data_IF_283353761271
#
_entry.id   IF_283353761271
#
_cell.length_a   1.000
_cell.length_b   1.000
_cell.length_c   1.000
_cell.angle_alpha   90.00
_cell.angle_beta   90.00
_cell.angle_gamma   90.00
#
_symmetry.space_group_name_H-M   'P 1'
#
loop_
_entity.id
_entity.type
_entity.pdbx_description
1 polymer ?
#
# COMPACT_ATOMS: atom_id res chain seq x y z
N UNK A 1 -63.83 -7.91 7.81
CA UNK A 1 -62.08 -8.15 8.68
C UNK A 1 -61.51 -6.86 8.25
N UNK A 2 -61.24 -6.44 9.40
CA UNK A 2 -60.42 -4.59 9.57
C UNK A 2 -59.12 -5.31 9.43
N UNK A 3 -58.73 -4.37 8.33
CA UNK A 3 -57.86 -4.25 7.93
C UNK A 3 -56.90 -3.19 8.88
N UNK A 4 -56.04 -3.95 9.82
CA UNK A 4 -55.24 -3.52 10.86
C UNK A 4 -54.20 -2.32 10.17
N UNK A 5 -54.46 -1.55 10.03
CA UNK A 5 -53.59 0.18 9.63
C UNK A 5 -52.29 -0.39 10.25
N UNK A 6 -51.51 -1.01 9.75
CA UNK A 6 -50.14 -0.77 10.37
C UNK A 6 -50.07 0.52 10.83
N UNK A 7 -49.90 0.61 12.48
CA UNK A 7 -49.60 1.64 12.91
C UNK A 7 -48.64 2.25 12.53
N UNK A 8 -48.60 3.41 12.13
CA UNK A 8 -47.33 4.44 11.33
C UNK A 8 -46.18 4.69 11.98
N UNK A 9 -45.26 4.33 12.24
CA UNK A 9 -44.00 3.63 13.03
C UNK A 9 -43.98 5.27 13.98
N UNK A 10 -44.45 5.07 15.00
CA UNK A 10 -44.47 7.02 15.32
C UNK A 10 -42.93 7.46 15.68
N UNK A 11 -42.92 8.23 14.20
CA UNK A 11 -41.68 8.81 13.64
C UNK A 11 -40.78 8.97 14.89
N UNK A 12 -39.66 8.29 14.83
CA UNK A 12 -38.52 8.48 15.60
C UNK A 12 -38.62 9.89 15.87
N UNK A 13 -38.04 10.88 16.91
CA UNK A 13 -37.25 12.19 16.44
C UNK A 13 -35.89 12.37 15.59
N UNK A 14 -36.20 12.75 14.57
CA UNK A 14 -34.60 12.89 14.10
C UNK A 14 -33.67 13.03 14.87
N UNK A 15 -33.30 13.28 15.90
CA UNK A 15 -32.66 13.32 16.88
C UNK A 15 -31.89 11.74 17.39
N UNK A 16 -33.14 11.03 17.56
CA UNK A 16 -33.21 9.63 17.44
C UNK A 16 -32.17 8.76 16.81
N UNK A 17 -32.79 9.35 15.50
CA UNK A 17 -32.41 8.66 14.08
C UNK A 17 -30.97 9.59 13.96
N UNK A 18 -30.48 10.16 14.24
CA UNK A 18 -28.99 11.15 14.15
C UNK A 18 -28.35 10.30 15.44
N UNK A 19 -28.66 10.00 16.51
CA UNK A 19 -27.81 9.58 17.18
C UNK A 19 -27.31 8.13 17.16
N UNK A 20 -28.60 7.01 16.10
CA UNK A 20 -28.57 5.73 15.90
C UNK A 20 -27.12 6.23 14.87
N UNK A 21 -27.35 7.21 13.56
CA UNK A 21 -26.98 6.89 12.57
C UNK A 21 -24.97 7.29 12.87
N UNK A 22 -24.76 8.12 13.70
CA UNK A 22 -23.59 8.08 14.05
C UNK A 22 -22.65 7.15 14.80
N UNK A 23 -23.42 6.22 15.29
CA UNK A 23 -23.14 5.28 15.57
C UNK A 23 -22.38 3.81 15.21
N UNK A 24 -23.09 4.07 13.96
CA UNK A 24 -22.94 3.14 12.52
C UNK A 24 -21.48 3.02 12.17
N UNK A 25 -20.65 2.06 12.01
CA UNK A 25 -19.64 2.32 10.60
C UNK A 25 -20.02 2.75 9.49
N UNK A 26 -19.15 2.94 8.67
CA UNK A 26 -18.89 3.83 7.17
C UNK A 26 -19.96 3.07 6.17
N UNK A 27 -19.53 1.77 6.21
CA UNK A 27 -20.17 0.92 5.07
C UNK A 27 -22.14 0.82 5.37
N UNK A 28 -22.24 0.47 6.81
CA UNK A 28 -23.40 0.47 7.39
C UNK A 28 -24.17 1.66 7.17
N UNK A 29 -23.52 2.64 7.57
CA UNK A 29 -24.11 4.14 7.09
C UNK A 29 -24.36 4.51 5.95
N UNK A 30 -23.76 4.49 5.26
CA UNK A 30 -23.89 4.68 3.75
C UNK A 30 -24.86 3.45 2.51
N UNK A 31 -24.88 2.62 3.44
CA UNK A 31 -26.58 1.16 3.42
C UNK A 31 -27.73 2.00 3.74
N UNK A 32 -27.91 2.68 5.32
CA UNK A 32 -28.87 3.33 5.52
C UNK A 32 -28.86 4.61 4.97
N UNK A 33 -28.51 4.84 4.50
CA UNK A 33 -28.21 6.56 3.49
C UNK A 33 -29.56 6.19 2.47
N UNK A 34 -29.34 5.02 1.96
CA UNK A 34 -30.27 4.58 0.59
C UNK A 34 -31.27 3.87 1.04
N UNK A 35 -31.68 3.49 2.63
CA UNK A 35 -33.16 2.68 2.82
C UNK A 35 -33.99 3.64 3.02
N UNK A 36 -34.16 5.18 3.22
CA UNK A 36 -35.48 5.68 3.69
C UNK A 36 -34.64 7.42 3.28
N UNK A 37 -35.62 8.50 3.01
CA UNK A 37 -35.21 9.66 3.25
C UNK A 37 -35.05 10.66 3.84
N UNK A 38 -35.47 10.61 5.02
CA UNK A 38 -34.97 10.88 6.73
C UNK A 38 -33.43 10.46 6.88
N UNK A 39 -32.93 9.28 6.52
CA UNK A 39 -31.36 8.45 6.80
C UNK A 39 -30.78 9.33 5.62
N UNK A 40 -31.31 9.16 4.25
CA UNK A 40 -30.85 10.05 3.19
C UNK A 40 -30.14 11.44 3.40
N UNK A 41 -30.97 12.44 3.79
CA UNK A 41 -31.24 14.20 4.66
C UNK A 41 -29.70 13.91 5.48
N UNK A 42 -30.01 13.23 6.60
CA UNK A 42 -29.22 12.83 8.17
C UNK A 42 -27.72 12.37 7.64
N UNK A 43 -27.48 11.75 6.77
CA UNK A 43 -26.09 10.78 6.47
C UNK A 43 -25.30 11.81 5.30
N UNK A 44 -26.12 13.44 4.87
CA UNK A 44 -25.59 14.44 4.37
C UNK A 44 -24.93 15.18 5.34
N UNK A 45 -24.61 14.86 6.61
CA UNK A 45 -24.04 15.90 7.48
C UNK A 45 -22.51 15.29 7.51
N UNK A 46 -21.51 16.11 7.36
CA UNK A 46 -20.47 16.00 7.50
C UNK A 46 -19.80 15.15 8.03
N UNK A 47 -20.09 15.72 9.82
CA UNK A 47 -20.31 15.33 11.06
C UNK A 47 -20.00 13.97 11.08
N UNK A 48 -21.07 13.23 10.71
CA UNK A 48 -21.36 11.63 10.59
C UNK A 48 -19.98 10.96 9.82
N UNK A 49 -19.61 11.14 8.86
CA UNK A 49 -18.58 11.20 8.26
C UNK A 49 -17.21 11.42 8.55
N UNK A 50 -17.12 12.35 9.26
CA UNK A 50 -15.59 12.65 10.22
C UNK A 50 -15.24 11.68 11.42
N UNK A 51 -16.41 11.49 12.18
CA UNK A 51 -16.61 10.48 12.98
C UNK A 51 -16.34 8.98 12.88
N UNK A 52 -16.61 8.68 11.42
CA UNK A 52 -16.72 7.36 10.81
C UNK A 52 -15.12 7.47 10.18
N UNK A 53 -14.47 8.23 9.64
CA UNK A 53 -12.86 8.83 8.98
C UNK A 53 -12.02 8.34 10.57
N UNK A 54 -12.43 9.16 11.38
CA UNK A 54 -11.26 9.39 12.07
C UNK A 54 -11.45 7.60 13.32
N UNK A 55 -12.87 7.23 13.44
CA UNK A 55 -12.59 6.48 13.85
C UNK A 55 -11.48 5.13 12.89
N UNK A 56 -11.47 5.04 11.99
CA UNK A 56 -10.81 3.85 10.87
C UNK A 56 -9.67 4.53 10.28
N UNK A 57 -9.26 5.91 10.44
CA UNK A 57 -8.07 6.53 10.59
C UNK A 57 -7.61 7.59 11.36
N UNK A 58 -7.09 7.07 12.67
CA UNK A 58 -6.90 8.32 13.65
C UNK A 58 -6.46 9.24 13.06
N UNK A 59 -5.29 9.31 12.08
CA UNK A 59 -4.75 10.57 11.01
C UNK A 59 -5.69 11.75 10.78
N UNK A 60 -6.61 10.94 10.59
CA UNK A 60 -7.73 12.24 10.12
C UNK A 60 -8.10 12.97 10.99
N UNK A 61 -8.15 12.56 12.34
CA UNK A 61 -8.40 13.68 13.27
C UNK A 61 -7.59 14.31 13.74
N UNK A 62 -6.42 14.80 13.23
CA UNK A 62 -6.16 16.06 13.24
C UNK A 62 -6.82 17.44 12.35
N UNK A 63 -6.46 18.33 12.69
CA UNK A 63 -6.79 19.66 12.37
C UNK A 63 -6.33 20.13 10.78
N UNK A 64 -4.86 19.78 10.44
CA UNK A 64 -4.38 19.76 9.33
C UNK A 64 -5.26 19.22 8.49
N UNK A 65 -5.35 17.63 8.89
CA UNK A 65 -5.82 16.60 7.90
C UNK A 65 -7.57 17.12 7.33
N UNK A 66 -7.87 17.33 8.54
CA UNK A 66 -9.36 18.02 8.25
C UNK A 66 -9.58 18.65 7.43
N UNK A 67 -8.86 20.17 7.53
CA UNK A 67 -8.61 20.94 6.14
C UNK A 67 -8.47 20.36 5.10
N UNK A 68 -7.86 19.66 4.98
CA UNK A 68 -7.05 18.88 3.74
C UNK A 68 -8.45 18.16 3.18
N UNK A 69 -8.87 17.37 3.85
CA UNK A 69 -10.63 16.49 3.46
C UNK A 69 -11.52 17.72 3.20
N UNK A 70 -11.59 18.40 3.79
CA UNK A 70 -12.57 19.61 3.60
C UNK A 70 -11.98 20.17 2.25
N UNK A 71 -11.03 20.81 1.65
CA UNK A 71 -10.64 21.14 0.44
C UNK A 71 -10.55 20.46 -0.67
N UNK A 72 -10.53 18.87 -0.54
CA UNK A 72 -11.13 17.83 -1.65
C UNK A 72 -12.17 17.41 -1.65
N UNK A 73 -13.11 18.05 -1.03
CA UNK A 73 -14.75 17.51 -0.97
C UNK A 73 -15.33 16.86 0.01
N UNK A 74 -14.43 16.69 1.34
CA UNK A 74 -15.42 16.42 2.43
C UNK A 74 -14.99 14.87 3.12
N UNK A 75 -15.62 14.38 4.13
CA UNK A 75 -14.82 13.31 4.57
C UNK A 75 -16.25 12.16 3.95
N UNK A 76 -17.29 12.39 3.63
CA UNK A 76 -18.17 12.01 2.96
C UNK A 76 -17.39 11.33 1.41
N UNK A 77 -16.70 12.17 0.56
CA UNK A 77 -16.74 11.70 -0.25
C UNK A 77 -15.03 10.86 0.01
N UNK A 78 -14.30 11.72 0.75
CA UNK A 78 -12.92 10.55 1.37
C UNK A 78 -13.28 9.31 2.02
N UNK A 79 -14.00 9.12 2.80
CA UNK A 79 -14.73 7.99 2.66
C UNK A 79 -14.40 7.05 1.78
N UNK A 80 -15.75 7.54 0.91
CA UNK A 80 -15.88 6.90 -0.37
C UNK A 80 -15.00 6.52 -1.56
N UNK A 81 -13.86 7.18 -1.16
CA UNK A 81 -12.45 7.28 -2.20
C UNK A 81 -11.86 6.54 -1.52
N UNK A 82 -11.40 5.96 -0.06
CA UNK A 82 -10.45 5.43 0.60
C UNK A 82 -10.77 3.92 1.24
N UNK A 83 -12.05 3.85 1.29
CA UNK A 83 -12.77 2.91 1.89
C UNK A 83 -12.30 1.61 0.71
N UNK A 84 -12.82 1.36 -0.32
CA UNK A 84 -12.82 0.35 -1.27
C UNK A 84 -11.24 0.65 -1.98
N UNK A 85 -10.74 -0.84 -2.01
CA UNK A 85 -9.73 -1.59 -2.30
C UNK A 85 -9.28 -0.91 -3.99
N UNK A 86 -8.15 -1.17 -4.54
CA UNK A 86 -7.90 -0.56 -5.71
C UNK A 86 -7.73 -2.11 -6.38
N UNK A 87 -8.74 -2.26 -7.82
CA UNK A 87 -8.44 -3.24 -8.51
C UNK A 87 -8.05 -3.23 -9.42
N UNK A 88 -7.01 -3.95 -9.98
CA UNK A 88 -6.65 -4.37 -11.37
C UNK A 88 -7.44 -5.35 -12.28
N UNK A 89 -8.46 -5.12 -12.69
CA UNK A 89 -9.07 -6.51 -13.86
C UNK A 89 -8.55 -6.75 -14.97
N UNK A 90 -7.51 -5.70 -15.51
CA UNK A 90 -6.53 -5.24 -17.06
C UNK A 90 -5.00 -5.69 -16.47
N UNK A 91 -4.72 -6.45 -15.39
CA UNK A 91 -4.02 -7.51 -15.89
C UNK A 91 -3.25 -7.87 -17.12
N UNK A 92 -2.68 -7.35 -17.96
CA UNK A 92 -2.68 -8.00 -19.79
C UNK A 92 -2.23 -9.34 -19.69
N UNK A 93 -2.82 -10.10 -20.63
CA UNK A 93 -2.28 -11.09 -20.76
C UNK A 93 -0.99 -10.90 -21.72
N UNK A 94 0.09 -10.91 -20.66
CA UNK A 94 1.33 -10.11 -21.13
C UNK A 94 2.12 -10.75 -21.69
N UNK A 95 2.04 -11.06 -23.10
CA UNK A 95 2.81 -11.43 -24.34
C UNK A 95 4.74 -10.71 -23.99
N UNK A 96 5.27 -11.49 -23.81
CA UNK A 96 6.39 -11.07 -23.33
C UNK A 96 7.03 -10.63 -25.17
N UNK A 97 6.92 -11.22 -26.09
CA UNK A 97 7.30 -10.49 -27.48
C UNK A 97 6.34 -8.69 -27.81
N UNK A 98 5.63 -8.66 -27.35
CA UNK A 98 5.17 -7.56 -27.61
C UNK A 98 6.05 -6.30 -26.66
N UNK A 99 6.60 -6.85 -25.57
CA UNK A 99 7.35 -5.98 -24.88
C UNK A 99 8.88 -5.79 -25.18
N UNK A 100 9.12 -6.83 -26.35
CA UNK A 100 10.61 -6.83 -26.63
C UNK A 100 10.83 -5.71 -27.99
N UNK A 101 9.51 -6.15 -28.68
CA UNK A 101 8.96 -4.97 -29.73
C UNK A 101 9.07 -3.88 -29.91
N UNK A 102 8.41 -3.27 -28.24
CA UNK A 102 8.31 -1.94 -28.44
C UNK A 102 9.54 -1.13 -27.30
N UNK A 103 10.24 -1.99 -26.89
CA UNK A 103 11.82 -2.24 -26.58
C UNK A 103 12.65 -1.60 -27.46
N UNK A 104 12.34 -1.75 -28.53
CA UNK A 104 13.22 -1.82 -30.17
C UNK A 104 12.76 -0.91 -30.56
N UNK A 105 11.36 -0.32 -30.15
CA UNK A 105 10.85 0.83 -31.25
C UNK A 105 10.83 1.82 -30.10
N UNK A 106 10.80 1.82 -29.30
CA UNK A 106 11.08 3.38 -28.12
C UNK A 106 12.09 4.36 -28.21
N UNK A 107 11.86 5.55 -28.89
CA UNK A 107 12.61 6.72 -28.92
C UNK A 107 13.31 7.16 -27.87
N UNK A 108 14.49 7.86 -28.06
CA UNK A 108 14.40 8.62 -26.54
C UNK A 108 13.87 9.79 -26.28
N UNK A 109 13.11 10.12 -26.89
CA UNK A 109 12.28 11.15 -26.51
C UNK A 109 10.82 10.26 -25.92
N UNK A 110 10.90 9.39 -25.75
CA UNK A 110 9.54 8.58 -25.46
C UNK A 110 9.89 8.05 -24.51
N UNK A 111 11.48 7.65 -24.17
CA UNK A 111 12.56 7.13 -23.16
C UNK A 111 12.14 8.28 -22.01
N UNK A 112 12.88 9.43 -22.25
CA UNK A 112 12.39 10.61 -21.52
C UNK A 112 11.39 11.33 -21.75
N UNK A 113 10.33 10.74 -21.71
CA UNK A 113 8.83 11.57 -21.72
C UNK A 113 8.59 13.05 -22.37
N UNK A 114 7.22 12.89 -23.07
CA UNK A 114 7.02 14.34 -22.71
C UNK A 114 6.53 14.81 -21.95
N UNK A 115 6.98 16.59 -22.08
CA UNK A 115 7.56 17.06 -20.67
C UNK A 115 6.39 17.91 -20.56
N UNK A 116 5.31 17.91 -21.36
CA UNK A 116 4.16 18.82 -20.95
C UNK A 116 2.92 18.11 -20.05
N UNK A 117 2.92 16.97 -19.64
CA UNK A 117 2.11 16.02 -18.74
C UNK A 117 2.65 16.17 -17.13
N UNK A 118 4.03 16.27 -16.83
CA UNK A 118 4.50 16.73 -15.72
C UNK A 118 4.55 18.01 -15.17
N UNK A 119 4.65 19.10 -16.13
CA UNK A 119 4.54 20.22 -15.71
C UNK A 119 3.21 20.62 -14.62
N UNK A 120 2.48 19.52 -14.96
CA UNK A 120 1.20 19.49 -13.59
C UNK A 120 1.13 18.69 -12.74
N UNK A 121 2.43 18.15 -12.25
CA UNK A 121 2.28 17.10 -11.02
C UNK A 121 3.25 17.25 -10.24
N UNK A 122 3.43 18.16 -9.07
CA UNK A 122 4.89 18.04 -8.35
C UNK A 122 4.52 17.31 -7.26
N UNK A 123 5.65 16.52 -6.59
CA UNK A 123 5.89 15.85 -5.47
C UNK A 123 5.36 16.83 -4.49
N UNK A 124 5.08 17.60 -3.99
CA UNK A 124 4.60 18.63 -2.80
C UNK A 124 2.99 18.90 -3.05
N UNK A 125 2.13 18.21 -4.34
CA UNK A 125 0.66 17.98 -4.49
C UNK A 125 0.12 16.46 -3.51
N UNK A 126 1.19 15.87 -3.26
CA UNK A 126 1.31 14.31 -2.46
C UNK A 126 1.23 14.49 -1.02
N UNK A 127 0.20 13.76 0.00
CA UNK A 127 0.01 13.47 1.10
C UNK A 127 -0.41 12.15 1.37
N UNK A 128 0.88 11.23 2.60
CA UNK A 128 0.65 10.30 2.64
C UNK A 128 -0.10 10.27 4.15
N UNK A 129 -1.39 9.25 3.75
CA UNK A 129 -1.90 9.56 5.65
C UNK A 129 -2.04 7.88 5.99
N UNK A 130 -1.15 7.19 7.01
CA UNK A 130 -0.85 6.15 6.99
C UNK A 130 -1.09 6.14 8.85
N UNK A 131 -1.95 4.72 8.77
CA UNK A 131 -2.29 4.19 10.08
C UNK A 131 -2.44 2.95 10.61
N UNK A 132 -1.71 2.26 11.26
CA UNK A 132 -1.32 1.05 11.24
C UNK A 132 -2.32 0.70 12.57
N UNK A 133 -2.81 -0.66 12.28
CA UNK A 133 -3.92 -0.59 13.50
C UNK A 133 -3.56 -2.93 14.25
N UNK A 134 -3.38 -2.53 15.20
CA UNK A 134 -3.38 -4.46 15.82
C UNK A 134 -4.26 -4.84 16.59
N UNK A 135 -4.78 -5.88 16.21
CA UNK A 135 -5.86 -6.22 16.85
C UNK A 135 -7.15 -5.15 17.47
N UNK A 136 -7.09 -4.34 16.19
CA UNK A 136 -8.35 -2.91 16.42
C UNK A 136 -7.94 -1.91 17.64
N UNK A 137 -6.61 -1.84 17.87
CA UNK A 137 -6.34 -1.13 18.73
C UNK A 137 -4.90 -0.31 17.76
N UNK A 138 -4.89 0.99 17.36
CA UNK A 138 -3.91 1.99 16.68
C UNK A 138 -2.48 2.01 17.19
N UNK A 139 -1.76 1.56 16.74
CA UNK A 139 -0.38 1.56 17.03
C UNK A 139 0.90 2.72 16.65
N UNK A 140 0.13 2.84 15.41
CA UNK A 140 0.79 3.81 14.55
C UNK A 140 0.10 4.86 13.87
N UNK A 141 0.05 6.27 13.99
CA UNK A 141 -0.99 7.04 13.10
C UNK A 141 0.06 8.10 12.84
N UNK A 142 0.11 8.42 11.64
CA UNK A 142 1.58 9.77 10.71
C UNK A 142 0.74 10.12 9.48
N UNK A 143 1.49 11.62 9.26
CA UNK A 143 0.87 12.13 7.95
C UNK A 143 2.10 12.50 7.42
N UNK A 144 2.11 12.33 6.30
CA UNK A 144 3.67 13.03 5.43
C UNK A 144 3.05 13.52 4.29
N UNK A 145 3.37 15.30 4.53
CA UNK A 145 3.17 16.19 3.60
C UNK A 145 4.18 16.09 2.21
N UNK A 146 3.87 16.04 1.11
CA UNK A 146 4.70 15.94 0.18
C UNK A 146 5.41 14.44 -0.01
N UNK A 147 6.29 14.73 -0.85
CA UNK A 147 7.24 12.98 -0.76
C UNK A 147 8.56 13.70 -0.59
N UNK A 148 9.13 12.76 0.26
CA UNK A 148 10.64 13.30 1.51
C UNK A 148 11.31 13.07 0.36
N UNK A 149 11.97 14.20 0.55
CA UNK A 149 13.48 14.00 -0.23
C UNK A 149 13.40 14.71 -1.58
N UNK A 150 12.68 15.04 -2.33
CA UNK A 150 11.81 15.21 -3.55
C UNK A 150 12.22 16.20 -3.54
N UNK A 151 11.82 17.79 -2.95
CA UNK A 151 11.80 18.95 -2.77
C UNK A 151 13.99 19.34 -3.49
N UNK A 152 14.43 18.18 -3.52
CA UNK A 152 15.84 18.17 -3.51
C UNK A 152 16.68 19.54 -4.99
N UNK A 153 16.87 20.79 -5.03
CA UNK A 153 17.69 21.23 -6.23
C UNK A 153 18.07 20.98 -7.15
N UNK A 154 18.50 19.81 -7.10
CA UNK A 154 19.11 19.23 -8.46
C UNK A 154 18.02 18.49 -9.19
N UNK A 155 16.91 17.99 -8.61
CA UNK A 155 15.92 17.27 -9.50
C UNK A 155 15.80 15.57 -9.23
N UNK A 156 17.51 15.26 -8.31
CA UNK A 156 17.65 14.11 -8.44
C UNK A 156 16.61 12.37 -8.30
N UNK A 157 15.40 13.06 -7.69
CA UNK A 157 14.40 12.08 -6.58
C UNK A 157 13.37 11.88 -8.45
N UNK A 158 13.66 12.54 -9.20
CA UNK A 158 12.76 11.73 -10.56
C UNK A 158 13.69 10.52 -11.39
N UNK A 159 14.91 10.80 -11.30
CA UNK A 159 15.31 9.38 -11.91
C UNK A 159 15.55 8.56 -10.24
N UNK A 160 15.59 8.66 -9.67
CA UNK A 160 16.28 7.48 -8.43
C UNK A 160 14.52 6.86 -8.29
N UNK A 161 15.20 5.02 -7.81
CA UNK A 161 14.08 4.39 -7.38
C UNK A 161 13.38 5.14 -6.47
N UNK A 162 11.68 4.77 -6.65
CA UNK A 162 11.41 5.52 -5.92
C UNK A 162 11.05 4.77 -4.38
N UNK A 163 11.02 5.16 -3.71
CA UNK A 163 10.79 4.97 -2.44
C UNK A 163 10.35 5.99 -0.93
N UNK A 164 9.18 5.94 -0.47
CA UNK A 164 8.78 6.76 0.99
C UNK A 164 9.23 5.63 1.90
N UNK A 165 9.71 6.67 2.65
CA UNK A 165 10.23 5.53 4.32
C UNK A 165 9.72 6.66 5.61
N UNK A 166 9.06 5.44 5.78
CA UNK A 166 8.10 7.04 7.36
C UNK A 166 9.17 7.30 8.28
N UNK A 167 9.73 6.05 9.07
CA UNK A 167 10.53 5.77 10.04
C UNK A 167 11.39 6.89 10.01
N UNK A 168 12.31 6.41 9.24
CA UNK A 168 13.86 7.58 8.97
C UNK A 168 13.40 9.24 8.82
N UNK A 169 12.09 9.82 8.06
CA UNK A 169 12.36 10.97 8.46
C UNK A 169 11.38 11.83 9.71
N UNK A 170 11.83 10.56 10.88
CA UNK A 170 11.56 11.79 12.10
C UNK A 170 12.41 12.20 12.74
N UNK A 171 13.75 12.28 12.21
CA UNK A 171 14.69 12.83 12.83
C UNK A 171 15.24 14.67 12.80
N UNK A 172 13.77 15.08 12.21
CA UNK A 172 14.12 16.83 11.86
C UNK A 172 12.83 17.34 12.66
N UNK A 173 11.84 16.93 13.00
CA UNK A 173 11.10 17.74 13.88
C UNK A 173 11.19 17.41 15.47
N UNK A 174 11.19 18.32 16.22
CA UNK A 174 10.98 18.26 17.72
C UNK A 174 10.00 17.56 18.01
N UNK A 175 9.18 16.54 17.57
CA UNK A 175 8.45 15.85 18.43
C UNK A 175 9.20 14.59 18.77
N UNK A 176 9.04 14.23 19.35
CA UNK A 176 9.32 12.78 20.15
C UNK A 176 8.24 11.50 19.13
N UNK A 177 8.89 11.77 18.11
CA UNK A 177 8.37 10.58 17.41
C UNK A 177 8.14 9.08 17.76
N UNK A 178 7.06 8.65 18.87
CA UNK A 178 7.86 7.12 19.29
C UNK A 178 7.69 6.45 18.82
N UNK A 179 8.74 5.80 19.55
CA UNK A 179 9.01 4.12 19.36
C UNK A 179 7.83 3.25 18.91
N UNK A 180 7.73 2.81 17.75
CA UNK A 180 6.21 2.37 17.70
C UNK A 180 6.67 0.32 18.72
N UNK A 181 6.36 0.44 19.47
CA UNK A 181 6.63 -1.01 20.00
C UNK A 181 5.20 -1.82 20.24
N UNK A 182 5.40 -2.86 19.84
CA UNK A 182 4.14 -3.93 20.28
C UNK A 182 4.78 -4.85 21.32
N UNK A 183 3.95 -5.24 22.24
CA UNK A 183 3.80 -5.66 23.44
C UNK A 183 2.68 -6.75 24.06
N UNK A 184 3.25 -7.81 24.94
CA UNK A 184 2.06 -8.74 25.44
C UNK A 184 0.91 -7.82 26.08
N UNK A 185 1.01 -6.73 26.34
CA UNK A 185 0.19 -5.91 26.80
C UNK A 185 -1.56 -5.58 25.93
N UNK A 186 -0.69 -5.36 24.22
CA UNK A 186 -1.59 -5.30 23.52
C UNK A 186 -2.06 -6.46 22.62
N UNK A 187 -1.51 -7.54 23.56
CA UNK A 187 -2.58 -8.79 23.14
C UNK A 187 -1.40 -9.58 22.36
N UNK A 188 0.10 -9.34 22.38
CA UNK A 188 0.16 -10.19 21.58
C UNK A 188 0.99 -11.54 22.15
N UNK A 189 1.14 -12.74 21.31
CA UNK A 189 1.12 -13.96 22.39
C UNK A 189 2.32 -14.13 23.24
N UNK A 190 2.84 -14.27 24.37
CA UNK A 190 3.73 -14.64 25.29
C UNK A 190 4.49 -15.58 24.70
N UNK A 191 6.04 -15.11 24.52
CA UNK A 191 7.02 -16.03 24.16
C UNK A 191 8.55 -16.09 24.84
N UNK A 192 8.75 -17.32 25.42
CA UNK A 192 9.40 -17.52 26.68
C UNK A 192 10.99 -17.40 25.57
N UNK A 193 11.33 -17.91 24.60
CA UNK A 193 12.77 -18.17 23.85
C UNK A 193 12.17 -18.30 22.01
N UNK A 194 12.74 -17.20 21.94
CA UNK A 194 12.15 -17.06 19.86
C UNK A 194 13.34 -18.49 19.28
N UNK A 195 14.59 -18.85 19.80
CA UNK A 195 15.01 -19.92 18.83
C UNK A 195 14.11 -21.14 19.31
N UNK A 196 13.20 -21.50 19.92
CA UNK A 196 12.07 -22.46 20.28
C UNK A 196 10.88 -22.24 19.05
N UNK A 197 10.34 -21.18 18.91
CA UNK A 197 9.40 -20.75 17.83
C UNK A 197 9.68 -21.04 16.69
N UNK A 198 8.85 -21.94 15.67
CA UNK A 198 8.67 -22.49 14.45
C UNK A 198 8.38 -20.93 13.87
N UNK A 199 9.04 -21.15 12.37
CA UNK A 199 9.24 -19.69 11.18
C UNK A 199 7.20 -19.63 11.47
N UNK A 200 6.25 -20.23 11.19
CA UNK A 200 4.85 -19.77 11.43
C UNK A 200 4.42 -20.23 12.58
N UNK A 201 4.95 -19.83 13.42
CA UNK A 201 5.03 -20.18 15.18
C UNK A 201 3.40 -18.98 15.35
N UNK A 202 3.03 -19.04 16.58
CA UNK A 202 2.03 -18.39 17.25
C UNK A 202 2.34 -16.64 17.05
N UNK A 203 3.24 -16.34 17.82
CA UNK A 203 3.67 -14.89 17.36
C UNK A 203 3.59 -14.59 16.02
N UNK A 204 3.83 -14.93 14.89
CA UNK A 204 3.70 -14.93 13.30
C UNK A 204 2.11 -14.72 12.95
N UNK A 205 1.46 -15.79 12.94
CA UNK A 205 0.45 -16.17 12.89
C UNK A 205 -0.75 -15.28 13.33
N UNK A 206 -0.25 -14.67 14.71
CA UNK A 206 -0.82 -13.25 15.56
C UNK A 206 -0.68 -12.07 14.89
N UNK A 207 0.68 -11.86 14.58
CA UNK A 207 1.03 -10.54 14.12
C UNK A 207 0.62 -10.51 12.59
N UNK A 208 1.19 -11.74 11.68
CA UNK A 208 0.33 -11.57 10.27
C UNK A 208 -1.45 -10.97 9.96
N UNK A 209 -2.05 -11.83 11.03
CA UNK A 209 -3.56 -12.02 10.87
C UNK A 209 -4.03 -10.38 11.73
N UNK A 210 -3.50 -10.14 12.70
CA UNK A 210 -3.73 -9.01 13.34
C UNK A 210 -3.07 -7.90 13.00
N UNK A 211 -2.27 -7.40 12.29
CA UNK A 211 -1.95 -6.23 12.14
C UNK A 211 -2.77 -6.01 10.24
N UNK A 212 -3.37 -4.63 10.44
CA UNK A 212 -3.81 -4.11 9.42
C UNK A 212 -3.08 -2.46 8.93
N UNK A 213 -2.95 -2.41 7.82
CA UNK A 213 -2.15 -1.21 7.68
C UNK A 213 -3.18 -0.15 6.50
N UNK A 214 -3.73 0.95 6.71
CA UNK A 214 -4.16 1.81 5.98
C UNK A 214 -2.39 2.73 5.34
N UNK A 215 -2.33 3.25 4.44
CA UNK A 215 -1.60 3.98 3.14
C UNK A 215 -2.48 4.48 2.45
N UNK A 216 -3.32 5.79 3.00
CA UNK A 216 -3.90 6.83 1.80
C UNK A 216 -3.09 7.99 1.72
N UNK A 217 -2.68 7.66 -0.24
CA UNK A 217 -2.40 8.92 -0.54
C UNK A 217 -3.24 9.69 -1.25
N UNK A 218 -3.14 11.24 -1.07
CA UNK A 218 -3.75 12.14 -1.12
C UNK A 218 -3.55 13.37 -2.16
N UNK A 219 -3.97 13.76 -3.69
CA UNK A 219 -3.58 14.18 -4.23
C UNK A 219 -4.06 15.84 -4.30
N UNK A 220 -3.45 16.56 -3.54
CA UNK A 220 -4.50 17.77 -3.29
C UNK A 220 -4.80 18.76 -4.74
N UNK A 221 -4.15 19.08 -5.97
CA UNK A 221 -4.38 19.51 -6.87
C UNK A 221 -5.31 19.06 -7.76
N UNK A 222 -5.59 17.79 -7.94
CA UNK A 222 -6.45 17.03 -8.46
C UNK A 222 -7.97 16.29 -7.33
N UNK A 223 -7.95 16.52 -6.42
CA UNK A 223 -8.89 16.39 -4.97
C UNK A 223 -9.15 15.07 -5.01
N UNK A 224 -8.14 13.85 -5.34
CA UNK A 224 -8.37 12.96 -5.15
C UNK A 224 -7.48 11.92 -4.27
N UNK A 225 -7.70 11.25 -3.69
CA UNK A 225 -7.34 10.25 -2.58
C UNK A 225 -7.83 8.27 -3.14
N UNK A 226 -7.31 7.76 -2.47
CA UNK A 226 -7.05 6.08 -2.60
C UNK A 226 -6.46 5.66 -1.80
N UNK A 227 -6.57 4.65 -1.25
CA UNK A 227 -6.07 3.70 -0.26
C UNK A 227 -4.89 2.51 -1.16
N UNK A 228 -3.88 2.96 -1.19
CA UNK A 228 -3.21 2.16 -2.51
C UNK A 228 -2.84 0.21 -1.27
N UNK A 229 -2.94 0.50 0.01
CA UNK A 229 -2.56 -0.85 1.22
C UNK A 229 -3.49 -1.80 0.48
N UNK A 230 -3.41 -3.45 0.97
CA UNK A 230 -4.68 -4.29 0.96
C UNK A 230 -5.06 -4.52 2.08
N UNK A 231 -5.20 -3.51 3.33
CA UNK A 231 -5.57 -3.65 4.28
C UNK A 231 -4.70 -4.82 5.26
N UNK A 232 -4.51 -5.66 4.82
CA UNK A 232 -4.62 -7.28 5.45
C UNK A 232 -3.10 -7.14 4.97
N UNK A 233 -2.19 -8.07 5.39
CA UNK A 233 -1.36 -8.65 4.81
C UNK A 233 -1.56 -9.76 3.80
N UNK A 234 -0.38 -9.50 2.91
CA UNK A 234 -0.23 -10.46 1.39
C UNK A 234 0.44 -11.67 1.37
N UNK A 235 1.40 -11.05 2.79
CA UNK A 235 2.48 -12.35 3.47
C UNK A 235 3.74 -11.72 3.68
N UNK A 236 4.25 -12.33 4.21
CA UNK A 236 5.81 -12.13 4.68
C UNK A 236 6.46 -13.16 4.99
N UNK A 237 7.92 -12.93 5.62
CA UNK A 237 8.67 -13.33 6.18
C UNK A 237 9.48 -13.68 7.49
N UNK A 238 9.46 -14.32 8.28
CA UNK A 238 10.54 -14.32 9.33
C UNK A 238 12.08 -14.32 9.16
N UNK A 239 12.83 -12.99 9.21
CA UNK A 239 13.95 -13.28 8.33
C UNK A 239 15.36 -13.96 9.24
N UNK A 240 15.99 -14.46 8.07
CA UNK A 240 16.83 -15.60 8.48
C UNK A 240 18.13 -14.77 8.04
N UNK A 241 19.50 -14.80 8.61
CA UNK A 241 19.65 -16.15 10.15
C UNK A 241 19.49 -15.35 11.55
N UNK A 242 18.87 -14.36 11.75
CA UNK A 242 18.18 -13.83 12.94
C UNK A 242 17.36 -13.99 13.99
N UNK A 243 16.29 -14.77 13.13
CA UNK A 243 15.14 -15.11 13.71
C UNK A 243 14.72 -14.03 14.21
N UNK A 244 14.85 -13.07 14.50
CA UNK A 244 14.43 -11.66 15.08
C UNK A 244 13.87 -10.60 14.43
N UNK A 245 14.25 -10.58 12.80
CA UNK A 245 13.34 -9.63 12.34
C UNK A 245 12.20 -10.09 11.58
N UNK A 246 10.82 -9.73 11.87
CA UNK A 246 9.63 -9.78 11.15
C UNK A 246 9.28 -9.22 9.96
N UNK A 247 9.06 -9.25 8.82
CA UNK A 247 8.77 -8.56 7.65
C UNK A 247 7.58 -9.08 6.88
N UNK A 248 6.41 -8.09 6.89
CA UNK A 248 5.26 -8.28 6.23
C UNK A 248 5.05 -7.45 5.27
N UNK A 249 4.38 -8.24 4.27
CA UNK A 249 4.02 -7.13 2.65
C UNK A 249 2.47 -6.79 2.67
N UNK A 250 1.99 -5.82 2.28
CA UNK A 250 0.84 -4.95 1.92
C UNK A 250 1.10 -4.43 0.50
N UNK A 251 -0.25 -4.09 -0.08
CA UNK A 251 0.01 -3.44 -1.05
C UNK A 251 -1.31 -3.35 -1.83
N UNK A 252 -1.17 -3.12 -2.90
CA UNK A 252 -2.25 -3.33 -4.58
C UNK A 252 -1.31 -3.58 -5.95
N UNK A 253 -2.02 -3.60 -7.07
CA UNK A 253 -1.62 -3.57 -8.35
C UNK A 253 -2.03 -2.16 -8.81
N UNK A 254 -1.40 -1.35 -9.41
CA UNK A 254 -1.76 -0.11 -9.80
C UNK A 254 -1.45 -0.19 -11.32
N UNK A 255 -2.39 0.53 -11.83
CA UNK A 255 -2.68 0.65 -13.58
C UNK A 255 -1.39 1.67 -13.74
N UNK A 256 -0.23 1.63 -14.56
CA UNK A 256 0.63 2.62 -15.10
C UNK A 256 0.58 1.93 -17.11
N UNK A 257 -0.63 2.12 -17.45
CA UNK A 257 -1.08 2.32 -18.80
C UNK A 257 -0.42 3.31 -19.36
N UNK A 258 0.21 3.62 -20.43
CA UNK A 258 0.93 4.92 -21.62
C UNK A 258 2.13 5.37 -20.80
N UNK A 259 2.53 4.39 -19.14
CA UNK A 259 3.74 5.39 -17.92
C UNK A 259 4.70 4.22 -18.45
N UNK A 260 4.51 2.80 -18.35
CA UNK A 260 5.43 1.62 -18.52
C UNK A 260 5.08 1.08 -19.60
N UNK A 261 6.18 0.22 -20.42
CA UNK A 261 5.85 -1.14 -21.07
C UNK A 261 4.68 -2.22 -20.65
N UNK A 262 5.40 -2.30 -19.67
CA UNK A 262 4.67 -3.66 -18.45
C UNK A 262 2.80 -3.10 -18.10
N UNK A 263 2.42 -2.03 -18.72
CA UNK A 263 1.57 -1.17 -18.15
C UNK A 263 0.59 -1.58 -16.53
N UNK A 264 1.24 -1.91 -15.83
CA UNK A 264 1.04 -2.36 -14.49
C UNK A 264 2.05 -2.23 -13.52
N UNK A 265 1.90 -1.69 -12.61
CA UNK A 265 3.22 -1.92 -11.24
C UNK A 265 2.75 -2.40 -10.05
N UNK A 266 3.74 -2.80 -9.39
CA UNK A 266 3.30 -3.35 -7.82
C UNK A 266 3.22 -2.37 -6.77
N UNK A 267 2.40 -1.99 -6.23
CA UNK A 267 2.64 -0.69 -4.87
C UNK A 267 3.03 -1.88 -3.86
N UNK A 268 4.23 -2.09 -3.35
CA UNK A 268 4.92 -2.35 -2.56
C UNK A 268 4.79 -1.88 -1.45
N UNK A 269 4.00 -2.43 -0.23
CA UNK A 269 4.42 -1.96 1.19
C UNK A 269 5.09 -2.59 1.85
N UNK A 270 6.06 -2.16 2.99
CA UNK A 270 6.58 -3.30 3.69
C UNK A 270 7.00 -2.34 4.70
N UNK A 271 6.65 -3.67 5.80
CA UNK A 271 6.85 -3.38 7.33
C UNK A 271 7.48 -4.38 7.80
N UNK A 272 8.42 -3.88 8.72
CA UNK A 272 9.45 -4.69 9.26
C UNK A 272 9.22 -4.17 11.11
N UNK A 273 9.02 -5.52 11.82
CA UNK A 273 9.27 -5.64 12.97
C UNK A 273 10.41 -6.62 13.08
N UNK A 274 11.07 -5.80 14.54
CA UNK A 274 12.61 -6.48 15.32
C UNK A 274 12.12 -7.03 16.56
N UNK A 275 12.23 -8.32 17.45
CA UNK A 275 12.31 -8.66 18.41
C UNK A 275 13.15 -7.88 19.18
N UNK A 276 12.67 -6.88 20.04
CA UNK A 276 13.81 -6.23 21.31
C UNK A 276 13.77 -7.62 22.05
N UNK A 277 15.02 -8.60 22.71
CA UNK A 277 14.67 -9.52 23.78
C UNK A 277 15.55 -8.72 24.85
N UNK A 278 14.87 -9.01 26.23
CA UNK A 278 14.42 -10.08 26.84
C UNK A 278 15.61 -10.62 27.34
N UNK A 279 16.38 -10.74 28.93
CA UNK A 279 16.87 -11.47 29.53
C UNK A 279 16.19 -10.98 31.35
N UNK A 280 15.56 -11.99 31.62
CA UNK A 280 15.15 -12.31 33.26
C UNK A 280 13.57 -12.43 32.97
N UNK A 281 13.98 -13.14 34.26
CA UNK A 281 12.51 -14.09 34.77
C UNK A 281 10.96 -12.31 34.75
N UNK A 282 10.20 -12.71 33.88
CA UNK A 282 9.44 -12.06 34.07
C UNK A 282 8.61 -11.01 32.94
N UNK A 283 9.80 -10.81 31.80
CA UNK A 283 10.30 -10.28 31.06
C UNK A 283 9.24 -10.25 29.89
N UNK A 284 8.26 -9.63 29.39
CA UNK A 284 7.32 -10.03 27.93
C UNK A 284 8.24 -9.76 26.70
N UNK A 285 7.40 -10.25 25.64
CA UNK A 285 8.02 -10.17 24.42
C UNK A 285 7.35 -8.58 23.60
N UNK A 286 8.73 -7.63 23.36
CA UNK A 286 8.51 -6.79 22.54
C UNK A 286 8.75 -6.93 21.18
N UNK A 287 8.13 -6.13 20.21
CA UNK A 287 8.53 -6.15 19.07
C UNK A 287 8.37 -4.35 19.02
N UNK A 288 9.61 -4.39 17.94
CA UNK A 288 9.86 -2.31 17.88
C UNK A 288 9.81 -2.64 16.23
N UNK A 289 8.67 -1.75 15.84
CA UNK A 289 8.59 -1.35 14.29
C UNK A 289 9.93 -0.33 13.98
N UNK A 290 10.60 -1.15 12.88
CA UNK A 290 11.89 -0.79 12.50
C UNK A 290 11.91 -0.31 10.84
N UNK A 291 10.78 -0.68 10.37
CA UNK A 291 10.63 -0.09 8.61
C UNK A 291 9.71 0.22 8.69
N UNK A 292 9.15 1.59 7.80
CA UNK A 292 7.80 1.21 7.34
C UNK A 292 7.75 2.05 6.12
N UNK A 293 7.66 1.56 4.44
CA UNK A 293 8.34 1.61 3.70
C UNK A 293 7.12 1.77 2.57
N UNK A 294 7.06 2.45 1.44
CA UNK A 294 6.24 2.27 0.33
C UNK A 294 7.62 2.32 -0.93
N UNK A 295 7.62 1.67 -1.84
CA UNK A 295 7.90 1.25 -3.22
C UNK A 295 7.32 0.81 -4.11
N UNK A 296 7.51 1.46 -5.40
CA UNK A 296 7.36 1.30 -6.81
C UNK A 296 7.65 -0.03 -7.45
N UNK A 297 7.20 -1.42 -7.90
CA UNK A 297 8.22 -2.03 -8.68
C UNK A 297 7.01 -2.50 -9.69
N UNK A 298 7.85 -2.80 -10.83
CA UNK A 298 7.67 -3.12 -12.44
C UNK A 298 7.43 -4.71 -12.07
N UNK A 299 6.72 -4.99 -13.71
CA UNK A 299 7.38 -6.00 -13.59
C UNK A 299 7.76 -7.37 -13.84
N UNK A 300 9.33 -6.52 -13.83
CA UNK A 300 10.47 -7.27 -14.25
C UNK A 300 11.14 -7.41 -12.56
N UNK A 301 10.29 -6.43 -11.39
CA UNK A 301 10.93 -6.26 -10.21
C UNK A 301 11.91 -5.19 -10.20
N UNK A 302 12.16 -4.62 -10.91
CA UNK A 302 13.21 -3.50 -11.17
C UNK A 302 12.00 -2.04 -10.49
N UNK A 303 12.81 -1.59 -9.35
CA UNK A 303 11.68 -0.33 -9.26
C UNK A 303 11.87 0.91 -9.93
N UNK A 304 10.35 1.70 -10.10
CA UNK A 304 10.00 2.72 -10.91
C UNK A 304 11.03 3.82 -10.49
N UNK A 305 11.26 4.69 -11.16
CA UNK A 305 11.99 5.73 -10.86
C UNK A 305 10.55 6.81 -10.50
N UNK A 306 11.13 8.10 -9.92
CA UNK A 306 10.27 9.19 -9.25
C UNK A 306 9.68 9.95 -10.17
N UNK A 307 10.01 9.93 -11.49
CA UNK A 307 9.11 10.57 -12.44
C UNK A 307 8.00 9.90 -12.61
N UNK A 308 8.35 8.30 -13.04
CA UNK A 308 7.13 7.45 -13.59
C UNK A 308 5.53 7.04 -12.49
N UNK A 309 6.66 7.40 -11.12
CA UNK A 309 6.04 6.84 -9.84
C UNK A 309 4.41 7.91 -9.82
N UNK A 310 5.10 9.18 -9.51
CA UNK A 310 4.47 10.26 -9.62
C UNK A 310 2.84 10.30 -10.73
N UNK A 311 3.07 9.92 -11.92
CA UNK A 311 2.41 9.25 -12.93
C UNK A 311 1.18 8.03 -12.44
N UNK A 312 2.16 7.18 -12.04
CA UNK A 312 1.12 5.91 -11.85
C UNK A 312 0.40 6.52 -10.42
N UNK A 313 1.08 7.26 -9.44
CA UNK A 313 0.03 7.79 -8.14
C UNK A 313 -0.61 8.25 -8.52
N UNK A 314 -0.69 9.56 -9.50
CA UNK A 314 -2.05 10.28 -9.81
C UNK A 314 -2.95 9.27 -10.44
N UNK A 315 -2.30 7.77 -11.37
CA UNK A 315 -3.57 7.54 -12.22
C UNK A 315 -4.22 6.09 -11.19
N UNK A 316 -3.13 6.11 -10.33
CA UNK A 316 -4.22 5.05 -9.18
C UNK A 316 -4.85 5.60 -8.57
N UNK A 317 -5.07 7.62 -8.57
CA UNK A 317 -5.96 7.77 -7.52
C UNK A 317 -7.08 7.74 -8.50
N UNK A 318 -7.66 7.69 -9.98
CA UNK A 318 -8.63 7.48 -10.57
C UNK A 318 -9.02 6.31 -11.16
N UNK A 319 -8.51 5.23 -10.43
CA UNK A 319 -8.92 3.92 -10.95
C UNK A 319 -9.72 2.97 -10.12
N UNK A 320 -10.12 1.95 -10.90
CA UNK A 320 -11.23 0.91 -10.45
C UNK A 320 -10.79 0.65 -9.08
N UNK A 321 -11.89 0.47 -8.41
CA UNK A 321 -11.89 0.08 -7.08
C UNK A 321 -12.97 -0.90 -6.56
N UNK A 322 -13.22 -1.79 -5.43
CA UNK A 322 -13.71 -2.53 -4.72
C UNK A 322 -13.97 -2.69 -3.60
N UNK A 323 -15.16 -3.23 -2.70
CA UNK A 323 -15.54 -3.53 -1.76
C UNK A 323 -15.17 -4.87 -1.21
N UNK A 324 -15.35 -5.41 -2.30
CA UNK A 324 -15.29 -6.97 -2.43
C UNK A 324 -12.92 -7.11 -2.09
N UNK A 325 -13.09 -7.73 -0.92
CA UNK A 325 -11.72 -8.05 -0.53
C UNK A 325 -11.21 -9.06 -1.50
N UNK A 326 -11.83 -10.17 -1.22
CA UNK A 326 -11.77 -11.05 -2.92
C UNK A 326 -10.70 -11.02 -3.47
N UNK A 327 -11.68 -9.90 -4.50
CA UNK A 327 -11.70 -9.26 -6.19
C UNK A 327 -10.14 -8.81 -5.86
N UNK A 328 -9.71 -7.93 -4.82
CA UNK A 328 -8.07 -7.41 -4.78
C UNK A 328 -7.26 -8.03 -4.49
N UNK A 329 -7.36 -9.21 -3.89
CA UNK A 329 -6.87 -10.25 -3.11
C UNK A 329 -6.60 -11.12 -4.36
N UNK A 330 -7.21 -11.62 -5.14
CA UNK A 330 -7.25 -12.02 -6.57
C UNK A 330 -6.14 -11.25 -7.46
N UNK A 331 -6.26 -9.77 -7.93
CA UNK A 331 -5.98 -9.15 -8.41
C UNK A 331 -4.11 -8.99 -8.20
N UNK A 332 -4.36 -9.08 -6.80
CA UNK A 332 -2.54 -9.25 -6.50
C UNK A 332 -1.97 -10.74 -6.96
N UNK A 333 -2.63 -11.60 -6.11
CA UNK A 333 -2.09 -13.29 -6.65
C UNK A 333 -1.78 -13.14 -8.00
N UNK A 334 -2.60 -12.82 -8.96
CA UNK A 334 -2.65 -12.80 -10.60
C UNK A 334 -1.30 -11.71 -10.97
N UNK A 335 -0.72 -10.81 -10.56
CA UNK A 335 -0.01 -10.33 -10.86
C UNK A 335 1.30 -10.92 -10.03
N UNK A 336 1.53 -11.39 -8.85
CA UNK A 336 2.82 -12.12 -8.52
C UNK A 336 2.88 -13.22 -8.99
N UNK A 337 2.18 -13.95 -9.35
CA UNK A 337 1.52 -15.43 -10.57
C UNK A 337 2.25 -15.10 -11.76
N UNK A 338 2.21 -14.25 -12.71
CA UNK A 338 2.78 -13.46 -13.54
C UNK A 338 4.53 -13.29 -13.54
N UNK A 339 4.60 -12.13 -12.85
CA UNK A 339 5.86 -12.10 -12.13
C UNK A 339 6.99 -13.24 -11.85
N UNK A 340 6.31 -14.04 -11.25
CA UNK A 340 7.11 -15.20 -11.03
C UNK A 340 7.59 -15.96 -12.02
N UNK A 341 6.32 -16.59 -13.40
CA UNK A 341 6.69 -16.89 -14.36
C UNK A 341 7.50 -15.86 -15.12
N UNK A 342 7.40 -14.86 -15.33
CA UNK A 342 8.58 -13.81 -15.97
C UNK A 342 10.08 -13.97 -15.31
N UNK A 343 10.33 -14.13 -14.35
CA UNK A 343 11.44 -13.93 -13.89
C UNK A 343 11.73 -15.63 -13.42
N UNK A 344 10.95 -16.95 -14.05
CA UNK A 344 11.81 -18.22 -13.87
C UNK A 344 11.75 -17.87 -15.78
N UNK A 345 11.27 -17.84 -16.48
CA UNK A 345 12.00 -17.60 -18.11
C UNK A 345 13.24 -16.58 -18.42
N UNK A 346 13.24 -15.50 -17.38
CA UNK A 346 14.62 -14.89 -17.88
C UNK A 346 15.48 -15.48 -17.10
N UNK A 347 15.78 -16.29 -15.78
CA UNK A 347 16.28 -17.15 -15.38
C UNK A 347 17.31 -18.20 -16.10
N UNK A 348 15.81 -18.41 -16.82
CA UNK A 348 16.20 -20.29 -18.05
C UNK A 348 17.34 -19.65 -19.07
N UNK A 349 16.56 -18.23 -19.47
CA UNK A 349 17.43 -17.80 -20.57
C UNK A 349 19.03 -17.38 -20.31
N UNK A 350 19.25 -16.60 -19.50
CA UNK A 350 20.19 -16.09 -18.83
C UNK A 350 21.26 -17.60 -18.56
N UNK A 351 20.78 -18.34 -17.90
CA UNK A 351 21.51 -19.90 -17.56
C UNK A 351 21.92 -20.69 -19.16
N UNK A 352 20.81 -20.68 -19.96
CA UNK A 352 21.09 -20.76 -21.70
C UNK A 352 22.69 -19.85 -22.04
N UNK A 353 22.00 -18.90 -22.04
CA UNK A 353 23.22 -17.84 -22.54
C UNK A 353 24.65 -18.31 -21.30
N UNK A 354 24.95 -18.20 -20.42
CA UNK A 354 25.84 -18.60 -19.63
C UNK A 354 26.31 -19.83 -19.67
N UNK A 355 25.56 -20.51 -20.06
CA UNK A 355 26.48 -22.03 -20.55
C UNK A 355 26.76 -22.00 -22.15
N UNK A 356 25.95 -20.98 -23.56
CA UNK A 356 27.04 -21.02 -24.17
C UNK A 356 28.02 -20.00 -24.72
N UNK A 357 28.29 -19.20 -23.65
CA UNK A 357 29.43 -18.32 -23.24
C UNK A 357 30.75 -19.44 -22.69
N UNK A 358 30.16 -20.10 -21.49
CA UNK A 358 31.13 -20.97 -21.09
C UNK A 358 31.82 -21.44 -22.07
N UNK A 359 31.24 -22.54 -23.17
CA UNK A 359 31.15 -23.41 -24.52
C UNK A 359 31.76 -22.58 -25.08
N UNK A 360 31.56 -21.43 -25.50
CA UNK A 360 32.47 -20.20 -26.46
C UNK A 360 33.56 -20.33 -25.75
N UNK A 361 34.01 -20.26 -24.81
CA UNK A 361 35.23 -19.60 -23.70
C UNK A 361 36.07 -21.02 -24.15
N UNK A 362 35.63 -22.14 -24.21
CA UNK A 362 36.16 -23.31 -24.02
C UNK A 362 36.83 -23.53 -25.08
N UNK A 363 35.71 -23.75 -26.50
CA UNK A 363 36.59 -23.92 -27.55
C UNK A 363 37.47 -22.69 -27.79
N UNK A 364 37.24 -21.74 -27.29
CA UNK A 364 38.36 -20.37 -27.73
C UNK A 364 39.87 -20.37 -27.88
N UNK A 365 39.57 -21.22 -26.08
CA UNK A 365 40.34 -21.58 -25.43
C UNK A 365 41.62 -22.83 -26.44
N UNK A 366 40.79 -23.72 -26.31
CA UNK A 366 41.31 -24.98 -27.28
C UNK A 366 41.58 -24.98 -28.88
N UNK A 367 41.06 -24.01 -29.30
CA UNK A 367 41.57 -23.22 -30.66
C UNK A 367 42.83 -22.40 -30.36
N UNK A 368 42.86 -21.66 -29.03
CA UNK A 368 44.01 -21.13 -29.18
C UNK A 368 45.31 -22.14 -28.94
N UNK A 369 44.83 -22.96 -27.28
CA UNK A 369 46.08 -23.73 -27.23
C UNK A 369 46.58 -25.05 -28.55
N UNK A 370 46.06 -25.50 -29.64
CA UNK A 370 46.07 -25.53 -30.90
C UNK A 370 46.95 -24.86 -32.21
N UNK A 371 46.52 -23.71 -31.78
CA UNK A 371 47.66 -22.51 -33.03
C UNK A 371 49.16 -22.23 -31.87
N UNK A 372 49.19 -22.83 -30.76
CA UNK A 372 50.77 -22.62 -30.06
C UNK A 372 51.33 -24.02 -30.33
N UNK A 373 50.64 -25.07 -30.17
CA UNK A 373 51.04 -26.15 -30.42
C UNK A 373 51.45 -26.30 -32.05
#
# INVERSE_FOLDING_TARGET
>A
MSIATVENMASLSSDLFYDILRRLDGATLASAACACAAFSSISKEERLWENVCSSMWPSTSRDDVKSLISSIGGFKKFYADCFPLIVNKEVPEFRFNDYLQYLEELTEAEYYGDVDELENISPSDFVSIVDIRYKDQTICSKVLWGIPNANSFNGWFYNCPFRIDLLNNSARDDDHGGEVTLSVSDGLPPITLMGRERKDGKLWQDLHGGIRLSWIVVNRKIKQAANLSSWSSLGGQRHWPTDEDFLIRFGSVLPAKDILPCQVVECILIMRFRVTHTEGVGVQTTLKLTELSMQLGDMEGAHVNGRNSLLVLKEALSCSRSKNYSEALESCLLYSKVQSELKEEKMRNESRLDRLFILGGIAACMTFCYYFL
#
